data_IF_330620627989
#
_entry.id   IF_330620627989
#
_cell.length_a   1.000
_cell.length_b   1.000
_cell.length_c   1.000
_cell.angle_alpha   90.00
_cell.angle_beta   90.00
_cell.angle_gamma   90.00
#
_symmetry.space_group_name_H-M   'P 1'
#
loop_
_entity.id
_entity.type
_entity.pdbx_description
1 polymer ?
#
# COMPACT_ATOMS: atom_id res chain seq x y z
N UNK A 1 -11.99 37.22 -22.42
CA UNK A 1 -11.89 37.36 -20.71
C UNK A 1 -12.57 36.01 -20.26
N UNK A 2 -11.99 35.16 -19.65
CA UNK A 2 -12.83 33.69 -18.99
C UNK A 2 -11.41 34.14 -17.79
N UNK A 3 -11.74 34.74 -17.00
CA UNK A 3 -11.11 33.75 -15.23
C UNK A 3 -11.28 32.49 -14.63
N UNK A 4 -10.31 31.86 -14.67
CA UNK A 4 -10.36 30.42 -13.92
C UNK A 4 -9.90 31.44 -12.47
N UNK A 5 -10.82 29.86 -11.87
CA UNK A 5 -11.56 30.24 -10.23
C UNK A 5 -9.79 29.88 -9.33
N UNK A 6 -9.33 30.73 -9.01
CA UNK A 6 -8.19 30.10 -7.88
C UNK A 6 -8.30 28.81 -6.75
N UNK A 7 -8.00 27.89 -7.35
CA UNK A 7 -7.58 26.80 -5.96
C UNK A 7 -6.86 27.71 -5.53
N UNK A 8 -7.08 28.24 -4.41
CA UNK A 8 -6.09 28.42 -2.95
C UNK A 8 -7.22 28.23 -2.01
N UNK A 9 -7.63 27.56 -1.08
CA UNK A 9 -7.52 27.40 0.13
C UNK A 9 -8.12 25.65 0.58
N UNK A 10 -7.57 25.76 1.44
CA UNK A 10 -7.48 24.07 2.23
C UNK A 10 -6.81 22.91 1.88
N UNK A 11 -5.80 22.81 1.74
CA UNK A 11 -4.81 21.96 2.14
C UNK A 11 -3.31 21.74 2.93
N UNK A 12 -3.52 22.89 3.40
CA UNK A 12 -2.19 23.08 4.94
C UNK A 12 -3.51 22.64 6.37
N UNK A 13 -3.78 21.59 6.58
CA UNK A 13 -4.30 21.05 6.95
C UNK A 13 -3.33 21.26 8.13
N UNK A 14 -3.61 21.66 9.60
CA UNK A 14 -2.94 22.33 10.52
C UNK A 14 -2.15 20.92 11.45
N UNK A 15 -1.21 20.35 11.29
CA UNK A 15 -0.31 19.36 11.36
C UNK A 15 -0.42 19.14 13.13
N UNK A 16 -1.10 19.64 13.54
CA UNK A 16 -1.74 19.40 15.18
C UNK A 16 -1.02 18.91 16.21
N UNK A 17 0.67 19.22 16.08
CA UNK A 17 1.11 19.05 17.25
C UNK A 17 1.53 20.13 17.86
N UNK A 18 1.87 20.16 18.90
CA UNK A 18 1.64 21.35 19.94
C UNK A 18 2.69 22.46 19.95
N UNK A 19 2.79 23.61 20.00
CA UNK A 19 4.03 24.24 20.51
C UNK A 19 4.89 24.03 21.81
N UNK A 20 5.02 22.37 21.40
CA UNK A 20 5.95 21.69 22.32
C UNK A 20 6.85 20.86 21.33
N UNK A 21 6.68 20.45 20.17
CA UNK A 21 7.72 20.23 19.07
C UNK A 21 8.10 21.26 18.23
N UNK A 22 7.59 22.03 17.93
CA UNK A 22 8.58 23.65 17.42
C UNK A 22 8.95 24.29 18.02
N UNK A 23 9.06 24.82 19.30
CA UNK A 23 9.79 25.36 20.34
C UNK A 23 11.50 25.38 20.39
N UNK A 24 11.69 24.37 20.19
CA UNK A 24 13.47 24.34 20.15
C UNK A 24 14.36 24.96 19.10
N UNK A 25 13.52 25.75 18.18
CA UNK A 25 14.28 26.15 17.07
C UNK A 25 14.57 27.72 17.00
N UNK A 26 15.51 28.12 17.99
CA UNK A 26 16.56 29.19 17.85
C UNK A 26 16.54 30.06 16.53
N UNK A 27 15.91 29.36 15.19
CA UNK A 27 15.92 29.85 14.06
C UNK A 27 14.81 31.14 13.55
N UNK A 28 14.04 30.65 14.59
CA UNK A 28 12.36 31.64 13.75
C UNK A 28 12.55 32.77 14.11
N UNK A 29 13.79 33.58 15.05
CA UNK A 29 13.92 34.84 15.06
C UNK A 29 14.35 35.84 13.83
N UNK A 30 14.66 34.99 13.00
CA UNK A 30 15.62 36.25 11.89
C UNK A 30 14.42 36.47 10.56
N UNK A 31 13.58 35.42 10.43
CA UNK A 31 12.45 35.16 9.22
C UNK A 31 11.65 35.88 9.43
N UNK A 32 10.65 36.72 10.58
CA UNK A 32 9.70 37.22 10.83
C UNK A 32 10.08 38.95 10.35
N UNK A 33 11.15 39.02 10.47
CA UNK A 33 11.73 40.48 10.64
C UNK A 33 11.67 41.41 9.02
N UNK A 34 12.12 40.78 8.14
CA UNK A 34 11.76 40.92 6.61
C UNK A 34 10.30 41.01 5.83
N UNK A 35 9.05 40.66 6.15
CA UNK A 35 8.07 40.78 5.44
C UNK A 35 7.17 41.81 5.72
N UNK A 36 7.95 43.35 6.69
CA UNK A 36 6.60 43.91 6.76
C UNK A 36 7.57 45.70 6.68
N UNK A 37 7.97 45.03 4.73
CA UNK A 37 8.31 46.67 4.43
C UNK A 37 8.16 46.75 2.95
N UNK A 38 6.67 46.71 2.47
CA UNK A 38 6.54 46.97 1.20
C UNK A 38 5.51 48.70 1.33
N UNK A 39 6.29 49.88 0.46
CA UNK A 39 5.51 50.95 0.37
C UNK A 39 4.61 51.17 -0.13
N UNK A 40 3.53 51.49 0.35
CA UNK A 40 2.07 51.97 -0.50
C UNK A 40 2.53 52.73 -1.72
N UNK A 41 1.85 52.24 -2.87
CA UNK A 41 1.61 53.04 -4.30
C UNK A 41 0.28 54.30 -4.25
N UNK A 42 1.12 55.21 -4.86
CA UNK A 42 -0.17 56.21 -5.04
C UNK A 42 0.76 57.45 -5.44
N UNK A 43 0.15 58.38 -6.44
CA UNK A 43 -0.39 58.05 -8.04
C UNK A 43 0.31 58.99 -8.95
N UNK A 44 0.06 58.49 -9.98
CA UNK A 44 1.00 59.33 -11.69
C UNK A 44 0.09 60.45 -11.75
N UNK A 45 0.98 61.76 -12.11
CA UNK A 45 0.75 62.96 -12.69
C UNK A 45 1.60 63.53 -13.56
N UNK A 46 0.88 63.29 -14.85
CA UNK A 46 2.34 63.77 -16.24
C UNK A 46 3.03 65.32 -16.27
N UNK A 47 4.35 65.15 -16.92
CA UNK A 47 4.98 66.31 -17.00
C UNK A 47 6.61 65.68 -17.41
N UNK A 48 6.29 65.76 -18.98
CA UNK A 48 7.57 65.68 -19.66
C UNK A 48 8.81 66.80 -18.98
N UNK A 49 10.26 65.92 -19.41
CA UNK A 49 11.50 66.80 -19.98
C UNK A 49 12.32 66.32 -19.46
N UNK A 50 13.18 65.88 -20.34
CA UNK A 50 14.68 65.50 -20.24
C UNK A 50 15.45 66.39 -19.49
N UNK A 51 16.61 65.95 -18.99
CA UNK A 51 18.14 66.31 -19.28
C UNK A 51 18.80 66.25 -17.45
N UNK A 52 20.15 65.41 -17.98
CA UNK A 52 21.11 64.88 -17.02
C UNK A 52 20.57 64.56 -15.40
N UNK A 53 20.54 63.16 -15.33
CA UNK A 53 20.77 62.89 -13.87
C UNK A 53 21.23 61.20 -14.34
N UNK A 54 22.24 60.89 -13.97
CA UNK A 54 22.80 59.70 -13.73
C UNK A 54 21.77 58.26 -13.86
N UNK A 55 21.65 57.57 -14.94
CA UNK A 55 20.87 56.17 -14.77
C UNK A 55 21.80 55.31 -14.30
N UNK A 56 22.30 55.50 -12.61
CA UNK A 56 22.15 53.99 -12.01
C UNK A 56 21.34 53.07 -12.62
N UNK A 57 21.60 52.40 -13.82
CA UNK A 57 21.17 50.99 -14.05
C UNK A 57 21.35 50.04 -12.29
N UNK A 58 20.52 49.83 -12.17
CA UNK A 58 20.86 48.40 -11.15
C UNK A 58 21.48 47.74 -12.25
N UNK A 59 22.55 46.86 -12.09
CA UNK A 59 23.42 45.95 -12.24
C UNK A 59 21.95 44.82 -11.74
N UNK A 60 21.84 44.12 -13.25
CA UNK A 60 20.73 42.97 -13.11
C UNK A 60 21.21 42.05 -12.17
N UNK A 61 21.02 41.97 -11.36
CA UNK A 61 21.71 40.40 -10.55
C UNK A 61 21.72 39.42 -11.49
N UNK A 62 22.75 38.53 -11.72
CA UNK A 62 23.21 37.54 -12.25
C UNK A 62 22.42 36.54 -11.42
N UNK A 63 21.23 36.50 -11.67
CA UNK A 63 20.58 35.41 -10.99
C UNK A 63 20.90 33.99 -11.40
N UNK A 64 21.56 33.85 -12.51
CA UNK A 64 22.52 32.48 -12.90
C UNK A 64 23.45 32.08 -12.54
N UNK A 65 24.19 32.62 -11.95
CA UNK A 65 25.39 32.63 -11.31
C UNK A 65 24.89 32.46 -9.88
N UNK A 66 24.25 32.83 -9.31
CA UNK A 66 23.86 33.54 -8.04
C UNK A 66 22.93 31.95 -7.50
N UNK A 67 22.34 31.01 -8.66
CA UNK A 67 21.90 29.83 -9.02
C UNK A 67 22.46 29.15 -8.90
N UNK A 68 23.66 29.16 -9.88
CA UNK A 68 24.95 27.97 -9.78
C UNK A 68 25.47 28.20 -8.77
N UNK A 69 25.94 29.07 -7.76
CA UNK A 69 26.63 29.12 -6.36
C UNK A 69 25.98 28.44 -5.51
N UNK A 70 24.96 28.50 -5.37
CA UNK A 70 23.51 28.29 -4.63
C UNK A 70 23.71 26.18 -4.91
N UNK A 71 23.34 25.70 -6.06
CA UNK A 71 23.69 24.53 -6.79
C UNK A 71 24.74 23.92 -6.36
N UNK A 72 25.76 24.42 -6.41
CA UNK A 72 27.42 23.93 -5.95
C UNK A 72 27.04 23.58 -4.79
N UNK A 73 26.82 24.34 -3.63
CA UNK A 73 26.84 24.24 -2.44
C UNK A 73 25.77 23.61 -2.16
N UNK A 74 24.61 23.16 -2.52
CA UNK A 74 23.78 21.96 -2.19
C UNK A 74 24.20 20.95 -3.17
N UNK A 75 25.10 20.79 -3.53
CA UNK A 75 26.16 19.48 -4.50
C UNK A 75 26.93 19.31 -3.59
N UNK A 76 27.68 19.68 -3.33
CA UNK A 76 28.99 19.84 -1.87
C UNK A 76 28.36 19.29 -0.62
N UNK A 77 27.07 19.87 -0.34
CA UNK A 77 26.31 19.06 0.91
C UNK A 77 25.62 17.65 0.63
N UNK A 78 25.02 17.50 -0.84
CA UNK A 78 24.92 16.41 -0.97
C UNK A 78 26.09 15.24 -1.05
N UNK A 79 26.91 15.69 -1.28
CA UNK A 79 28.50 14.54 -1.12
C UNK A 79 29.26 14.44 0.13
N UNK A 80 28.73 15.61 1.18
CA UNK A 80 28.83 15.24 2.44
C UNK A 80 27.94 14.05 3.26
N UNK A 81 26.61 13.92 2.46
CA UNK A 81 25.87 13.01 2.66
C UNK A 81 26.08 11.68 2.66
N UNK A 82 26.98 11.51 1.10
CA UNK A 82 27.45 10.24 1.04
C UNK A 82 28.38 9.62 1.31
N UNK A 83 29.02 10.98 2.14
CA UNK A 83 30.25 10.12 3.03
C UNK A 83 29.63 10.28 4.48
N UNK A 84 28.75 10.12 4.85
CA UNK A 84 28.03 10.19 6.46
C UNK A 84 28.42 11.31 7.09
N UNK A 85 28.54 12.34 6.60
CA UNK A 85 29.20 13.33 7.15
C UNK A 85 27.85 14.50 6.98
N UNK A 86 26.95 14.47 8.18
CA UNK A 86 25.86 14.81 8.06
C UNK A 86 26.16 16.71 8.58
N UNK A 87 26.45 16.66 9.48
CA UNK A 87 26.91 18.59 10.11
C UNK A 87 27.64 18.95 9.08
N UNK A 88 28.94 18.41 8.18
CA UNK A 88 28.92 19.11 7.11
C UNK A 88 28.33 18.99 5.97
N UNK A 89 27.31 18.32 6.05
CA UNK A 89 26.20 18.36 4.80
C UNK A 89 25.14 19.98 5.27
N UNK A 90 25.28 19.83 6.48
CA UNK A 90 23.96 20.94 7.12
C UNK A 90 24.88 22.32 7.06
N UNK A 91 26.08 22.47 7.51
CA UNK A 91 26.56 23.76 6.96
C UNK A 91 26.69 24.08 5.31
N UNK A 92 26.91 23.00 4.27
CA UNK A 92 26.77 23.52 3.20
C UNK A 92 25.16 23.67 2.60
N UNK A 93 24.46 22.91 3.41
CA UNK A 93 22.75 23.35 3.07
C UNK A 93 22.45 24.65 3.65
N UNK A 94 22.77 25.45 4.40
CA UNK A 94 22.86 26.35 4.89
C UNK A 94 23.27 27.61 4.63
N UNK A 95 24.44 27.58 4.26
CA UNK A 95 25.04 28.20 3.02
C UNK A 95 23.79 28.33 2.10
N UNK A 96 23.86 27.34 1.09
CA UNK A 96 22.67 27.01 0.17
C UNK A 96 21.64 27.90 0.03
N UNK A 97 20.75 27.84 0.86
CA UNK A 97 19.50 28.50 1.37
C UNK A 97 19.84 29.69 1.53
N UNK A 98 21.22 30.40 2.26
CA UNK A 98 21.50 31.46 2.83
C UNK A 98 21.51 32.47 0.60
N UNK A 99 21.99 31.57 -0.08
CA UNK A 99 22.30 32.19 -1.11
C UNK A 99 20.73 32.45 -2.12
N UNK A 100 19.95 31.18 -2.21
CA UNK A 100 18.91 30.71 -2.90
C UNK A 100 17.58 32.01 -2.59
N UNK A 101 17.72 32.38 -0.85
CA UNK A 101 16.83 33.19 -0.34
C UNK A 101 16.86 34.50 -0.92
N UNK A 102 17.69 34.52 -1.59
CA UNK A 102 18.24 36.32 -2.06
C UNK A 102 17.50 36.17 -3.77
N UNK A 103 17.02 34.96 -4.22
CA UNK A 103 16.72 34.98 -5.63
C UNK A 103 15.00 34.77 -5.47
N UNK A 104 14.50 35.71 -6.33
CA UNK A 104 12.98 35.59 -6.66
C UNK A 104 12.72 34.05 -6.65
N UNK A 105 11.12 33.84 -6.63
CA UNK A 105 10.50 32.45 -7.49
C UNK A 105 11.29 31.49 -7.35
N UNK A 106 11.70 31.21 -6.45
CA UNK A 106 12.81 29.89 -6.32
C UNK A 106 12.23 28.76 -4.91
N UNK A 107 11.03 28.54 -4.71
CA UNK A 107 10.29 28.22 -3.94
C UNK A 107 10.61 26.49 -3.95
N UNK A 108 11.00 26.01 -4.80
CA UNK A 108 10.75 24.63 -5.42
C UNK A 108 12.67 24.62 -5.21
N UNK A 109 13.62 25.25 -4.97
CA UNK A 109 14.53 25.18 -4.49
C UNK A 109 15.16 25.25 -2.86
N UNK A 110 14.35 26.01 -2.50
CA UNK A 110 14.73 25.97 -0.85
C UNK A 110 14.26 24.65 -0.42
N UNK A 111 12.62 24.38 -0.94
CA UNK A 111 12.40 23.24 -0.66
C UNK A 111 12.74 21.80 -1.02
N UNK A 112 13.68 21.91 -1.56
CA UNK A 112 14.65 20.68 -1.63
C UNK A 112 15.79 20.56 -0.86
N UNK A 113 16.45 21.85 -0.82
CA UNK A 113 17.38 21.43 0.28
C UNK A 113 16.73 21.66 1.73
N UNK A 114 15.73 22.29 1.94
CA UNK A 114 15.07 21.86 3.34
C UNK A 114 14.68 20.43 3.54
N UNK A 115 13.90 19.98 2.36
CA UNK A 115 14.12 18.09 2.18
C UNK A 115 15.52 17.43 2.83
N UNK A 116 16.50 18.18 2.08
CA UNK A 116 17.78 17.68 2.76
C UNK A 116 18.60 17.83 4.05
N UNK A 117 18.15 18.98 4.54
CA UNK A 117 18.26 19.52 5.83
C UNK A 117 17.60 18.42 6.75
N UNK A 118 16.15 18.07 6.39
CA UNK A 118 15.42 17.02 7.20
C UNK A 118 15.93 16.00 6.76
N UNK A 119 17.05 15.40 6.76
CA UNK A 119 17.40 13.77 6.21
C UNK A 119 18.40 14.15 6.85
N UNK A 120 19.22 15.18 7.14
CA UNK A 120 20.36 14.85 7.92
C UNK A 120 20.48 15.37 9.36
N UNK A 121 19.28 15.99 9.99
CA UNK A 121 18.49 15.94 11.13
C UNK A 121 18.59 14.03 11.62
N UNK A 122 17.75 13.69 10.46
CA UNK A 122 17.36 12.49 10.83
C UNK A 122 18.35 11.43 11.39
N UNK A 123 19.47 11.71 10.54
CA UNK A 123 20.87 11.00 10.27
C UNK A 123 20.94 11.24 11.52
N UNK A 124 21.23 12.69 12.34
CA UNK A 124 21.83 12.73 13.27
C UNK A 124 21.12 11.86 14.50
N UNK A 125 19.98 11.58 14.49
CA UNK A 125 19.36 11.39 15.59
C UNK A 125 18.40 12.54 15.95
N UNK A 126 18.22 13.36 15.60
CA UNK A 126 17.56 14.88 15.69
C UNK A 126 16.50 14.72 15.21
N UNK A 127 15.24 13.74 15.32
CA UNK A 127 13.52 14.29 14.83
C UNK A 127 12.75 14.82 15.02
N UNK A 128 13.24 15.98 15.60
CA UNK A 128 12.16 17.03 16.17
C UNK A 128 12.28 18.51 15.11
N UNK A 129 14.04 18.39 15.02
CA UNK A 129 14.98 19.10 13.97
C UNK A 129 14.14 19.07 12.47
N UNK A 130 14.47 17.54 12.47
CA UNK A 130 14.07 17.13 10.95
C UNK A 130 12.88 17.13 10.71
N UNK A 131 11.82 17.36 11.53
CA UNK A 131 10.14 17.22 11.41
C UNK A 131 9.93 18.86 11.19
N UNK A 132 10.97 19.89 11.78
CA UNK A 132 10.60 21.15 11.53
C UNK A 132 11.10 21.85 10.07
N UNK A 133 12.05 20.79 9.74
CA UNK A 133 12.63 21.38 8.17
C UNK A 133 11.97 20.64 7.25
N UNK A 134 11.33 19.62 7.92
CA UNK A 134 9.94 18.73 6.66
C UNK A 134 9.14 19.61 6.48
N UNK A 135 8.65 20.04 7.60
CA UNK A 135 7.57 21.30 7.39
C UNK A 135 7.64 22.39 6.76
N UNK A 136 8.53 23.19 7.48
CA UNK A 136 9.26 24.01 6.47
C UNK A 136 9.03 23.69 4.68
N UNK A 137 9.22 22.90 4.49
CA UNK A 137 9.77 22.32 3.46
C UNK A 137 8.35 21.89 2.56
N UNK A 138 7.17 21.43 3.05
CA UNK A 138 6.48 21.72 2.54
C UNK A 138 5.03 22.70 2.82
N UNK A 139 5.95 24.15 3.39
CA UNK A 139 5.30 25.24 3.75
C UNK A 139 5.39 26.02 2.33
N UNK A 140 7.05 25.89 2.15
CA UNK A 140 7.34 26.73 1.06
C UNK A 140 7.04 26.17 -0.52
N UNK A 141 7.10 24.48 -0.53
CA UNK A 141 6.35 24.02 -2.03
C UNK A 141 5.78 22.89 -1.39
N UNK A 142 4.20 23.30 -1.51
CA UNK A 142 3.09 21.86 -1.23
C UNK A 142 2.89 20.80 -1.82
N UNK A 143 3.47 20.98 -2.95
CA UNK A 143 3.59 20.15 -4.16
C UNK A 143 4.77 19.17 -4.22
N UNK A 144 6.10 19.77 -3.37
CA UNK A 144 7.08 19.14 -2.97
C UNK A 144 6.65 17.57 -1.62
N UNK A 145 6.64 16.21 -2.62
CA UNK A 145 6.30 15.51 -2.15
C UNK A 145 7.12 14.60 -1.11
N UNK A 146 8.74 14.95 -1.16
CA UNK A 146 9.72 14.67 -0.55
C UNK A 146 9.51 15.62 0.93
N UNK A 147 9.15 16.79 0.93
CA UNK A 147 8.71 17.32 2.45
C UNK A 147 8.11 16.93 3.73
N UNK A 148 6.84 16.08 2.98
CA UNK A 148 6.08 14.85 3.51
C UNK A 148 6.30 14.00 3.85
N UNK A 149 7.23 13.09 2.95
CA UNK A 149 8.23 12.10 2.86
C UNK A 149 8.78 12.43 4.47
N UNK A 150 9.64 13.42 4.35
CA UNK A 150 10.46 13.46 5.22
C UNK A 150 10.27 13.49 6.85
N UNK A 151 9.17 14.29 6.74
CA UNK A 151 8.27 14.56 7.95
C UNK A 151 7.67 13.43 8.48
N UNK A 152 7.00 12.24 7.47
CA UNK A 152 6.65 10.84 8.11
C UNK A 152 7.84 10.23 8.44
N UNK A 153 9.00 10.37 7.96
CA UNK A 153 10.43 9.97 8.74
C UNK A 153 10.82 10.47 10.15
N UNK A 154 10.30 11.46 10.65
CA UNK A 154 10.82 12.11 11.52
C UNK A 154 9.54 11.71 12.53
N UNK A 155 8.09 12.09 12.18
CA UNK A 155 7.08 11.54 13.14
C UNK A 155 6.86 9.92 13.28
N UNK A 156 7.79 9.05 12.88
CA UNK A 156 8.16 7.84 12.70
C UNK A 156 9.29 7.27 13.81
N UNK A 157 10.29 7.91 13.42
CA UNK A 157 11.24 8.28 14.66
C UNK A 157 11.21 9.10 16.02
N UNK A 158 9.65 9.48 16.24
CA UNK A 158 9.09 10.30 17.12
C UNK A 158 7.44 8.71 17.72
N UNK A 159 7.72 7.73 17.10
CA UNK A 159 6.55 6.75 17.41
C UNK A 159 5.41 7.54 17.54
N UNK A 160 4.73 8.34 16.35
CA UNK A 160 3.62 9.16 16.34
C UNK A 160 3.10 8.66 14.74
N UNK A 161 3.03 7.34 14.73
CA UNK A 161 2.45 6.56 13.56
C UNK A 161 1.48 7.26 12.69
N UNK A 162 0.33 7.62 13.21
CA UNK A 162 -1.22 8.03 13.03
C UNK A 162 -0.49 9.44 12.15
N UNK A 163 0.36 10.47 12.73
CA UNK A 163 0.44 11.41 12.24
C UNK A 163 1.98 11.28 10.82
N UNK A 164 2.46 10.44 10.82
CA UNK A 164 3.34 9.71 10.04
C UNK A 164 2.78 9.26 8.96
N UNK A 165 1.50 8.72 9.13
CA UNK A 165 0.31 8.10 8.12
C UNK A 165 -0.16 9.31 6.96
N UNK A 166 -0.57 9.95 7.57
CA UNK A 166 -1.33 10.94 7.51
C UNK A 166 -0.50 12.09 6.38
N UNK A 167 0.96 12.18 6.78
CA UNK A 167 2.40 12.72 5.90
C UNK A 167 2.54 11.64 4.68
N UNK A 168 2.03 10.60 4.77
CA UNK A 168 2.75 9.68 3.79
C UNK A 168 1.46 9.51 3.04
N UNK A 169 0.00 9.70 3.09
CA UNK A 169 -1.03 9.77 2.39
C UNK A 169 -0.92 11.32 1.97
N UNK A 170 -0.85 12.14 2.48
CA UNK A 170 -0.26 13.79 1.84
C UNK A 170 0.75 13.50 0.67
N UNK A 171 1.58 13.01 0.90
CA UNK A 171 2.76 12.83 -0.07
C UNK A 171 2.29 12.27 -1.02
N UNK A 172 1.28 10.78 -1.35
CA UNK A 172 0.89 10.05 -2.16
C UNK A 172 -0.37 10.94 -2.84
N UNK A 173 -0.77 11.87 -2.51
CA UNK A 173 -1.37 12.61 -3.04
C UNK A 173 -0.92 13.46 -4.33
N UNK A 174 0.38 14.01 -4.09
CA UNK A 174 1.11 15.20 -4.90
C UNK A 174 1.74 14.54 -5.96
N UNK A 175 1.47 15.53 -7.19
CA UNK A 175 1.91 14.82 -8.35
C UNK A 175 3.47 15.24 -9.00
N UNK A 176 4.21 14.52 -9.92
CA UNK A 176 3.95 12.65 -9.98
C UNK A 176 5.19 12.41 -9.56
N UNK A 177 5.16 11.09 -8.84
CA UNK A 177 6.88 10.92 -8.24
C UNK A 177 6.77 9.72 -9.39
N UNK A 178 8.55 9.27 -9.28
CA UNK A 178 8.58 7.99 -10.25
C UNK A 178 7.63 6.36 -9.48
N UNK A 179 7.64 5.49 -10.19
CA UNK A 179 6.58 4.30 -9.65
C UNK A 179 7.76 3.90 -8.07
N UNK A 180 9.28 3.79 -8.55
CA UNK A 180 10.48 3.74 -7.06
C UNK A 180 9.64 4.18 -5.87
N UNK A 181 9.41 5.15 -6.17
CA UNK A 181 9.36 6.50 -5.22
C UNK A 181 7.84 5.80 -4.11
N UNK A 182 6.93 6.00 -5.38
CA UNK A 182 5.44 5.19 -4.92
C UNK A 182 5.91 4.58 -4.04
N UNK A 183 6.00 3.39 -4.73
CA UNK A 183 6.42 2.02 -3.84
C UNK A 183 7.35 2.30 -2.27
N UNK A 184 8.37 3.13 -2.61
CA UNK A 184 9.02 3.31 -1.34
C UNK A 184 8.18 3.89 -0.57
N UNK A 185 7.62 4.95 -0.74
CA UNK A 185 6.25 5.34 0.43
C UNK A 185 4.92 4.84 0.29
N UNK A 186 4.28 3.85 -0.54
CA UNK A 186 3.40 2.96 -0.04
C UNK A 186 4.29 1.86 1.09
N UNK A 187 4.85 1.37 0.99
CA UNK A 187 5.50 0.49 2.05
C UNK A 187 5.61 0.98 3.38
N UNK A 188 6.31 2.11 3.58
CA UNK A 188 6.41 2.81 4.74
C UNK A 188 5.23 2.98 5.09
N UNK A 189 3.61 3.64 4.22
CA UNK A 189 2.57 3.44 4.60
C UNK A 189 2.11 2.43 5.28
N UNK A 190 1.95 0.97 4.77
CA UNK A 190 1.77 0.03 4.97
C UNK A 190 2.26 -0.54 6.24
N UNK A 191 3.72 -0.77 6.51
CA UNK A 191 4.47 -0.77 7.77
C UNK A 191 3.76 0.18 8.71
N UNK A 192 3.41 1.19 9.24
CA UNK A 192 3.11 2.27 10.06
C UNK A 192 1.36 2.21 10.08
N UNK A 193 0.91 1.71 9.30
CA UNK A 193 -0.52 1.26 9.17
C UNK A 193 -0.83 -0.35 10.25
N UNK A 194 0.30 -0.70 10.01
CA UNK A 194 0.44 -2.20 11.10
C UNK A 194 0.51 -1.98 12.30
N UNK A 195 1.05 -0.24 12.75
CA UNK A 195 1.31 -0.16 13.93
C UNK A 195 0.49 0.37 14.69
N UNK A 196 -0.72 0.98 14.10
CA UNK A 196 -1.83 1.72 14.63
C UNK A 196 -3.15 1.33 14.28
N UNK A 197 -3.99 1.17 15.24
CA UNK A 197 -5.54 1.46 15.41
C UNK A 197 -6.13 1.89 14.20
N UNK A 198 -7.02 1.10 12.71
CA UNK A 198 -7.56 1.98 11.75
C UNK A 198 -6.75 1.87 11.14
N UNK A 199 -5.44 1.64 10.89
CA UNK A 199 -4.64 2.03 9.85
C UNK A 199 -5.31 1.51 8.66
N UNK A 200 -6.28 0.62 8.47
CA UNK A 200 -6.69 0.17 6.89
C UNK A 200 -7.51 1.27 6.28
N UNK A 201 -7.92 2.27 7.28
CA UNK A 201 -8.91 3.89 6.57
C UNK A 201 -8.15 4.25 5.45
N UNK A 202 -6.97 4.94 6.52
CA UNK A 202 -6.05 5.58 6.29
C UNK A 202 -5.28 5.13 5.08
N UNK A 203 -4.84 4.08 4.63
CA UNK A 203 -4.66 3.16 3.52
C UNK A 203 -5.41 3.46 2.22
N UNK A 204 -6.57 2.96 2.60
CA UNK A 204 -7.84 3.71 1.65
C UNK A 204 -7.73 4.90 1.11
N UNK A 205 -7.66 6.13 1.97
CA UNK A 205 -7.52 7.48 1.37
C UNK A 205 -6.34 7.56 0.76
N UNK A 206 -5.31 6.78 0.47
CA UNK A 206 -4.36 7.15 -0.71
C UNK A 206 -4.20 6.82 -1.91
N UNK A 207 -3.72 7.56 -2.84
CA UNK A 207 -4.07 7.78 -4.00
C UNK A 207 -3.16 6.69 -4.71
N UNK A 208 -3.28 5.43 -4.80
CA UNK A 208 -1.95 4.65 -5.59
C UNK A 208 -2.57 3.52 -6.18
N UNK A 209 -1.53 3.31 -7.58
CA UNK A 209 -1.85 2.49 -8.70
C UNK A 209 -2.21 1.21 -8.28
N UNK A 210 -3.27 0.66 -8.74
CA UNK A 210 -3.19 -0.84 -8.54
C UNK A 210 -1.71 -1.81 -8.72
N UNK A 211 -1.18 -1.32 -9.60
CA UNK A 211 -0.32 -1.42 -10.21
C UNK A 211 1.02 -1.83 -8.75
N UNK A 212 1.04 -0.99 -8.08
CA UNK A 212 2.01 -0.99 -7.25
C UNK A 212 1.86 -1.48 -5.73
N UNK A 213 -0.03 -1.80 -5.53
CA UNK A 213 -0.48 -2.39 -4.89
C UNK A 213 -0.14 -4.17 -4.96
N UNK A 214 -0.41 -4.32 -6.54
CA UNK A 214 0.29 -5.81 -7.01
C UNK A 214 1.60 -5.87 -6.85
N UNK A 215 2.11 -5.33 -7.11
CA UNK A 215 3.59 -5.53 -6.19
C UNK A 215 3.80 -5.52 -5.08
N UNK A 216 3.59 -5.21 -4.55
CA UNK A 216 3.89 -4.51 -2.71
C UNK A 216 3.45 -6.22 -2.39
N UNK A 217 2.10 -6.68 -2.56
CA UNK A 217 1.31 -7.92 -2.03
C UNK A 217 2.23 -8.94 -2.47
N UNK A 218 2.44 -9.14 -4.25
CA UNK A 218 3.85 -9.79 -4.69
C UNK A 218 4.89 -9.80 -3.98
N UNK A 219 5.48 -9.05 -4.06
CA UNK A 219 6.70 -9.01 -2.51
C UNK A 219 6.92 -9.56 -1.36
N UNK A 220 5.24 -9.20 -0.72
CA UNK A 220 4.99 -9.72 0.80
C UNK A 220 5.22 -11.15 0.95
N UNK A 221 3.98 -11.63 -0.19
CA UNK A 221 4.19 -13.25 -0.76
C UNK A 221 5.55 -14.02 -0.64
N UNK A 222 6.39 -13.46 -1.70
CA UNK A 222 7.59 -13.98 -1.70
C UNK A 222 8.36 -14.09 -0.92
N UNK A 223 8.29 -13.08 0.23
CA UNK A 223 9.12 -12.89 1.78
C UNK A 223 8.36 -13.26 3.02
N UNK A 224 7.25 -14.29 2.51
CA UNK A 224 6.79 -15.02 3.78
C UNK A 224 6.39 -13.97 4.69
N UNK A 225 5.60 -12.65 4.16
CA UNK A 225 5.26 -11.90 5.22
C UNK A 225 3.68 -11.37 4.94
N UNK A 226 3.28 -12.55 5.33
CA UNK A 226 2.03 -12.74 6.04
C UNK A 226 0.96 -12.44 6.55
N UNK A 227 1.32 -11.46 7.56
CA UNK A 227 0.66 -10.33 8.27
C UNK A 227 0.69 -9.59 7.35
N UNK A 228 1.83 -8.83 6.42
CA UNK A 228 1.34 -7.93 5.36
C UNK A 228 0.19 -8.16 4.43
N UNK A 229 0.48 -9.19 3.85
CA UNK A 229 -0.69 -9.83 2.76
C UNK A 229 -2.02 -9.82 3.58
N UNK A 230 -2.15 -10.74 4.68
CA UNK A 230 -3.52 -10.28 5.63
C UNK A 230 -3.98 -9.14 6.04
N UNK A 231 -2.96 -8.04 5.95
CA UNK A 231 -3.50 -6.88 6.09
C UNK A 231 -4.19 -6.19 4.82
N UNK A 232 -3.04 -6.38 3.67
CA UNK A 232 -3.68 -5.40 2.88
C UNK A 232 -4.72 -6.08 1.75
N UNK A 233 -5.03 -7.50 1.94
CA UNK A 233 -6.01 -8.13 1.32
C UNK A 233 -7.27 -8.16 2.02
N UNK A 234 -7.43 -8.37 3.11
CA UNK A 234 -8.66 -8.66 4.49
C UNK A 234 -8.46 -7.53 5.07
N UNK A 235 -7.51 -6.56 5.78
CA UNK A 235 -7.85 -5.35 6.32
C UNK A 235 -7.78 -5.53 7.91
N UNK A 236 -7.54 -4.60 8.86
CA UNK A 236 -7.67 -5.05 10.25
C UNK A 236 -9.01 -5.50 10.69
N UNK A 237 -9.17 -6.11 11.97
CA UNK A 237 -10.05 -7.23 12.18
C UNK A 237 -11.20 -6.59 12.15
N UNK A 238 -11.31 -5.45 12.02
CA UNK A 238 -12.49 -4.15 12.46
C UNK A 238 -13.66 -4.38 10.87
N UNK A 239 -13.95 -5.24 10.88
CA UNK A 239 -14.99 -5.64 9.69
C UNK A 239 -14.82 -4.46 8.48
N UNK A 240 -13.46 -4.30 8.84
CA UNK A 240 -13.50 -3.70 7.14
C UNK A 240 -12.74 -4.40 5.72
N UNK A 241 -13.50 -4.13 5.17
CA UNK A 241 -13.14 -4.66 3.73
C UNK A 241 -11.61 -4.39 3.27
N UNK A 242 -11.11 -4.81 2.36
CA UNK A 242 -9.59 -4.63 1.99
C UNK A 242 -8.99 -3.46 1.93
N UNK A 243 -8.37 -3.16 2.66
CA UNK A 243 -7.81 -1.60 2.15
C UNK A 243 -7.41 -1.24 0.98
N UNK A 244 -7.16 -1.88 -0.18
CA UNK A 244 -6.77 -2.22 -1.54
C UNK A 244 -7.55 -2.48 -2.54
N UNK A 245 -8.14 -1.69 -3.17
CA UNK A 245 -7.80 -2.59 -4.48
C UNK A 245 -6.85 -2.94 -5.27
N UNK A 246 -6.57 -4.32 -5.94
CA UNK A 246 -5.84 -4.85 -6.31
C UNK A 246 -6.07 -5.74 -7.22
N UNK A 247 -5.05 -6.07 -8.72
CA UNK A 247 -5.41 -6.93 -9.52
C UNK A 247 -4.53 -8.24 -9.35
N UNK A 248 -4.77 -9.16 -8.81
CA UNK A 248 -4.11 -10.26 -8.29
C UNK A 248 -3.49 -11.56 -9.15
N UNK A 249 -4.46 -11.37 -10.44
CA UNK A 249 -3.93 -12.37 -11.77
C UNK A 249 -2.78 -12.56 -12.13
N UNK A 250 -1.80 -11.82 -11.06
CA UNK A 250 -0.46 -13.13 -11.59
C UNK A 250 0.44 -13.37 -10.54
N UNK A 251 -0.82 -14.13 -9.52
CA UNK A 251 -0.45 -14.53 -7.99
C UNK A 251 -0.33 -16.17 -8.22
N UNK A 252 0.79 -17.08 -8.49
CA UNK A 252 1.50 -18.20 -9.07
C UNK A 252 0.96 -19.76 -8.33
N UNK A 253 0.90 -19.15 -7.01
CA UNK A 253 0.49 -20.06 -6.25
C UNK A 253 -0.62 -19.80 -4.87
N UNK A 254 -1.58 -20.71 -4.48
CA UNK A 254 -2.32 -20.06 -3.80
C UNK A 254 -2.06 -21.14 -2.67
N UNK A 255 -1.89 -22.50 -3.31
CA UNK A 255 -1.38 -23.50 -2.36
C UNK A 255 -0.81 -23.46 -0.90
N UNK A 256 0.04 -22.53 -0.75
CA UNK A 256 0.73 -22.46 0.24
C UNK A 256 0.35 -21.33 1.46
N UNK A 257 -0.76 -20.81 1.26
CA UNK A 257 -1.97 -20.36 2.01
C UNK A 257 -2.64 -21.61 2.72
N UNK A 258 -3.08 -22.53 2.49
CA UNK A 258 -4.27 -23.44 2.85
C UNK A 258 -3.46 -24.76 3.30
N UNK A 259 -2.42 -25.38 2.90
CA UNK A 259 -1.48 -26.84 3.03
C UNK A 259 -0.51 -26.48 4.23
N UNK A 260 0.22 -25.11 4.07
CA UNK A 260 1.23 -25.42 4.70
C UNK A 260 1.55 -24.23 6.09
N UNK A 261 0.56 -24.82 7.11
CA UNK A 261 1.05 -24.18 8.54
C UNK A 261 1.58 -25.07 9.61
N UNK A 262 2.78 -24.97 9.74
CA UNK A 262 3.24 -25.11 11.43
C UNK A 262 2.53 -24.14 12.11
N UNK A 263 2.25 -23.00 11.59
CA UNK A 263 1.67 -22.01 11.81
C UNK A 263 -0.17 -21.68 12.18
N UNK A 264 -0.63 -22.13 13.11
CA UNK A 264 -2.11 -22.31 13.45
C UNK A 264 -2.76 -21.63 12.77
N UNK A 265 -2.23 -19.90 12.92
CA UNK A 265 -2.87 -18.61 12.53
C UNK A 265 -3.36 -18.54 11.14
N UNK A 266 -2.03 -19.34 10.30
CA UNK A 266 -2.46 -18.90 8.89
C UNK A 266 -3.57 -19.70 8.67
N UNK A 267 -4.00 -21.06 9.09
CA UNK A 267 -5.14 -22.09 9.27
C UNK A 267 -6.61 -21.27 9.52
N UNK A 268 -6.39 -20.12 9.86
CA UNK A 268 -8.35 -20.02 10.49
C UNK A 268 -8.41 -18.75 9.69
N UNK A 269 -7.56 -18.22 9.31
CA UNK A 269 -7.94 -16.66 8.19
C UNK A 269 -7.31 -17.21 6.53
N UNK A 270 -6.32 -18.10 6.34
CA UNK A 270 -6.17 -18.70 5.12
C UNK A 270 -7.09 -19.06 3.55
N UNK A 271 -8.51 -19.78 4.56
CA UNK A 271 -9.56 -20.11 3.69
C UNK A 271 -9.51 -18.49 3.24
N UNK A 272 -10.54 -17.57 3.97
CA UNK A 272 -10.88 -16.13 3.62
C UNK A 272 -9.71 -15.33 3.12
N UNK A 273 -8.58 -15.73 3.21
CA UNK A 273 -7.88 -14.46 2.09
C UNK A 273 -7.60 -14.78 1.43
N UNK A 274 -7.53 -16.50 0.88
CA UNK A 274 -7.94 -17.33 -0.75
C UNK A 274 -9.04 -16.95 -1.77
N UNK A 275 -10.21 -17.03 -0.53
CA UNK A 275 -11.71 -15.98 -0.91
C UNK A 275 -11.42 -14.96 -1.76
N UNK A 276 -10.63 -14.05 -0.83
CA UNK A 276 -10.56 -12.40 -1.66
C UNK A 276 -9.76 -12.55 -2.99
N UNK A 277 -8.68 -13.29 -3.01
CA UNK A 277 -7.56 -13.59 -3.33
C UNK A 277 -8.16 -14.03 -5.07
N UNK A 278 -9.17 -14.55 -5.28
CA UNK A 278 -10.08 -15.23 -6.22
C UNK A 278 -11.01 -14.36 -6.71
N UNK A 279 -11.29 -13.47 -5.42
CA UNK A 279 -12.52 -11.87 -5.91
C UNK A 279 -11.32 -11.06 -6.59
N UNK A 280 -10.48 -10.82 -6.09
CA UNK A 280 -9.30 -10.20 -6.67
C UNK A 280 -8.63 -10.33 -8.08
N UNK A 281 -9.37 -11.48 -9.25
CA UNK A 281 -8.75 -12.16 -10.20
C UNK A 281 -7.71 -13.28 -9.67
N UNK A 282 -7.54 -13.69 -8.79
CA UNK A 282 -5.83 -14.65 -8.65
C UNK A 282 -6.78 -16.16 -9.75
N UNK A 283 -5.69 -16.76 -10.21
CA UNK A 283 -6.39 -17.99 -10.59
C UNK A 283 -6.65 -19.20 -9.70
N UNK A 284 -7.74 -19.28 -10.07
CA UNK A 284 -8.16 -20.89 -9.45
C UNK A 284 -7.27 -21.94 -9.24
N UNK A 285 -6.49 -22.31 -10.79
CA UNK A 285 -5.73 -23.21 -11.37
C UNK A 285 -4.58 -23.05 -10.61
N UNK A 286 -4.03 -21.70 -9.66
CA UNK A 286 -3.01 -21.54 -8.72
C UNK A 286 -3.21 -22.64 -7.24
N UNK A 287 -4.22 -23.15 -7.32
CA UNK A 287 -4.44 -24.51 -6.23
C UNK A 287 -4.31 -25.70 -6.21
N UNK A 288 -3.90 -25.74 -8.08
CA UNK A 288 -3.99 -27.01 -8.54
C UNK A 288 -2.27 -27.84 -7.95
N UNK A 289 -2.54 -28.86 -7.85
CA UNK A 289 -1.38 -29.68 -7.17
C UNK A 289 -1.11 -30.68 -8.45
N UNK A 290 0.09 -31.58 -8.03
CA UNK A 290 0.61 -32.55 -8.40
C UNK A 290 -1.28 -33.64 -8.43
N UNK A 291 -1.24 -33.80 -9.24
CA UNK A 291 -2.35 -35.11 -9.35
C UNK A 291 -3.60 -34.96 -8.76
N UNK A 292 -3.64 -33.64 -8.35
CA UNK A 292 -5.16 -32.81 -7.59
C UNK A 292 -5.22 -31.94 -7.92
N UNK A 293 -6.58 -32.09 -8.48
CA UNK A 293 -7.53 -30.36 -9.06
C UNK A 293 -7.79 -29.77 -7.82
N UNK A 294 -7.84 -28.10 -8.39
CA UNK A 294 -8.12 -26.99 -7.83
C UNK A 294 -9.70 -27.66 -6.50
N UNK A 295 -10.07 -28.37 -7.42
CA UNK A 295 -11.46 -28.44 -6.19
C UNK A 295 -11.23 -30.02 -5.39
N UNK A 296 -9.75 -30.39 -5.79
CA UNK A 296 -9.84 -31.56 -4.60
C UNK A 296 -9.17 -30.86 -3.11
N UNK A 297 -8.25 -30.15 -3.92
CA UNK A 297 -7.38 -29.08 -2.59
C UNK A 297 -8.44 -28.29 -1.93
N UNK A 298 -9.35 -27.91 -2.07
CA UNK A 298 -11.13 -27.21 -1.54
C UNK A 298 -12.21 -28.10 -0.52
N UNK A 299 -11.93 -29.51 -1.27
CA UNK A 299 -12.68 -30.38 -0.69
C UNK A 299 -11.69 -30.59 0.47
N UNK A 300 -10.51 -31.18 0.35
CA UNK A 300 -9.43 -31.61 1.81
C UNK A 300 -9.44 -30.54 2.68
N UNK A 301 -9.83 -29.22 2.24
CA UNK A 301 -9.83 -27.82 3.41
C UNK A 301 -11.04 -27.55 3.93
N UNK A 302 -12.06 -28.11 3.11
CA UNK A 302 -13.30 -27.99 3.88
C UNK A 302 -13.60 -29.35 4.61
N UNK A 303 -13.02 -30.44 4.32
CA UNK A 303 -13.02 -31.59 5.40
C UNK A 303 -12.49 -31.09 6.72
N UNK A 304 -10.94 -30.62 6.56
CA UNK A 304 -10.23 -30.26 7.83
C UNK A 304 -10.59 -28.98 8.60
N UNK A 305 -11.29 -28.12 8.12
CA UNK A 305 -11.98 -26.73 9.01
C UNK A 305 -13.25 -27.22 9.00
N UNK A 306 -14.37 -27.71 8.49
CA UNK A 306 -15.63 -28.09 8.26
C UNK A 306 -16.89 -26.92 7.40
N UNK A 307 -15.75 -26.04 6.83
CA UNK A 307 -16.08 -24.93 6.09
C UNK A 307 -15.95 -25.34 4.84
N UNK A 308 -17.28 -25.60 3.80
CA UNK A 308 -16.78 -26.12 2.42
C UNK A 308 -17.34 -24.39 1.59
N UNK A 309 -16.95 -23.37 1.96
CA UNK A 309 -17.28 -21.68 1.33
C UNK A 309 -16.41 -22.03 0.22
N UNK A 310 -15.25 -22.02 0.08
CA UNK A 310 -13.89 -21.88 -0.89
C UNK A 310 -14.30 -23.13 -1.98
N UNK A 311 -14.72 -24.37 -1.75
CA UNK A 311 -15.48 -24.91 -2.51
C UNK A 311 -16.73 -24.54 -3.28
N UNK A 312 -17.49 -24.39 -2.50
CA UNK A 312 -18.92 -23.61 -2.53
C UNK A 312 -18.55 -23.02 -4.10
N UNK A 313 -17.06 -21.78 -3.73
CA UNK A 313 -17.02 -20.99 -4.70
C UNK A 313 -16.24 -21.26 -5.80
N UNK A 314 -15.45 -22.42 -5.74
CA UNK A 314 -14.95 -22.84 -6.88
C UNK A 314 -16.00 -24.00 -7.95
N UNK A 315 -16.86 -23.85 -7.14
CA UNK A 315 -17.71 -25.32 -7.98
C UNK A 315 -18.35 -24.38 -8.58
N UNK A 316 -18.87 -22.99 -8.77
CA UNK A 316 -19.90 -22.07 -9.14
C UNK A 316 -19.42 -22.07 -10.98
N UNK A 317 -20.42 -21.50 -11.88
CA UNK A 317 -20.03 -21.77 -13.30
C UNK A 317 -18.68 -21.11 -13.75
N UNK A 318 -18.84 -20.21 -13.77
CA UNK A 318 -17.47 -19.10 -13.67
C UNK A 318 -16.26 -19.59 -13.77
N UNK A 319 -15.81 -20.91 -12.64
CA UNK A 319 -14.80 -21.46 -12.35
C UNK A 319 -14.57 -23.39 -13.07
N UNK A 320 -15.58 -23.40 -12.96
CA UNK A 320 -15.65 -25.36 -13.25
C UNK A 320 -16.34 -25.33 -14.25
N UNK A 321 -16.03 -26.15 -15.09
CA UNK A 321 -16.94 -26.68 -16.31
C UNK A 321 -17.59 -28.44 -15.79
N UNK A 322 -18.40 -28.78 -16.23
CA UNK A 322 -18.70 -30.10 -15.73
C UNK A 322 -17.52 -30.72 -16.27
N UNK A 323 -16.86 -31.01 -16.90
CA UNK A 323 -15.55 -31.70 -17.18
C UNK A 323 -14.51 -32.07 -16.39
N UNK A 324 -14.80 -30.62 -15.43
CA UNK A 324 -13.37 -30.37 -14.71
C UNK A 324 -14.15 -30.52 -13.12
N UNK A 325 -15.34 -30.08 -13.06
CA UNK A 325 -16.17 -31.25 -11.56
C UNK A 325 -16.57 -32.67 -11.49
N UNK A 326 -15.88 -33.49 -12.75
CA UNK A 326 -15.99 -34.40 -12.50
C UNK A 326 -14.03 -35.03 -12.76
N UNK A 327 -13.14 -34.39 -12.74
CA UNK A 327 -11.98 -34.91 -13.13
C UNK A 327 -11.56 -35.76 -11.94
N UNK A 328 -10.73 -36.58 -11.72
CA UNK A 328 -10.72 -37.58 -10.72
C UNK A 328 -9.16 -37.21 -10.49
N UNK A 329 -8.85 -37.98 -9.04
CA UNK A 329 -7.40 -37.91 -8.73
C UNK A 329 -6.56 -38.95 -9.60
N UNK A 330 -4.98 -39.40 -9.11
CA UNK A 330 -4.34 -40.59 -9.72
C UNK A 330 -5.07 -41.73 -9.62
N UNK A 331 -6.19 -42.08 -8.56
CA UNK A 331 -6.75 -43.47 -7.82
C UNK A 331 -8.00 -43.41 -8.61
N UNK A 332 -7.99 -42.39 -9.84
CA UNK A 332 -9.68 -42.51 -10.56
C UNK A 332 -10.55 -41.67 -9.43
N UNK A 333 -10.40 -41.63 -8.47
CA UNK A 333 -11.80 -40.79 -7.57
C UNK A 333 -12.24 -39.43 -7.77
N UNK A 334 -13.38 -40.03 -8.02
CA UNK A 334 -14.38 -38.40 -8.34
C UNK A 334 -14.22 -37.31 -6.69
N UNK A 335 -14.34 -35.99 -6.83
CA UNK A 335 -14.25 -35.50 -5.18
C UNK A 335 -15.81 -35.99 -4.53
N UNK A 336 -17.05 -36.84 -5.15
CA UNK A 336 -17.87 -37.52 -4.56
C UNK A 336 -16.99 -38.83 -3.46
N UNK A 337 -16.06 -39.58 -4.35
CA UNK A 337 -15.23 -40.61 -3.91
C UNK A 337 -14.16 -40.36 -2.48
N UNK A 338 -13.53 -39.27 -2.83
CA UNK A 338 -12.36 -38.41 -1.94
C UNK A 338 -13.64 -37.95 -0.46
N UNK A 339 -14.63 -37.35 -0.77
CA UNK A 339 -15.83 -36.85 0.12
C UNK A 339 -16.09 -38.60 1.24
N UNK A 340 -16.77 -39.47 0.41
CA UNK A 340 -17.51 -40.59 1.12
C UNK A 340 -16.10 -41.76 1.60
N UNK A 341 -14.69 -41.28 1.36
CA UNK A 341 -13.63 -41.97 1.93
C UNK A 341 -13.08 -41.08 3.46
N UNK A 342 -13.30 -40.00 3.32
CA UNK A 342 -13.06 -39.24 4.30
C UNK A 342 -13.38 -39.25 5.84
N UNK A 343 -12.41 -39.48 6.41
CA UNK A 343 -12.73 -39.87 8.17
C UNK A 343 -13.39 -38.26 8.76
N UNK A 344 -14.91 -38.13 8.55
CA UNK A 344 -15.15 -37.16 9.22
C UNK A 344 -16.88 -37.80 10.05
N UNK A 345 -17.43 -36.41 10.68
CA UNK A 345 -18.25 -36.62 11.22
C UNK A 345 -19.38 -37.04 9.80
N UNK A 346 -20.70 -37.55 9.78
CA UNK A 346 -21.86 -37.80 8.82
C UNK A 346 -22.42 -36.90 8.56
N UNK A 347 -22.54 -35.97 9.64
CA UNK A 347 -23.21 -34.40 9.38
C UNK A 347 -22.52 -33.49 8.73
N UNK A 348 -21.11 -33.28 9.05
CA UNK A 348 -20.33 -32.75 7.92
C UNK A 348 -19.99 -33.28 6.85
N UNK A 349 -19.82 -34.69 6.46
CA UNK A 349 -19.88 -35.34 5.00
C UNK A 349 -21.54 -35.43 4.37
N UNK A 350 -22.55 -35.32 5.06
CA UNK A 350 -23.91 -35.12 4.31
C UNK A 350 -24.09 -33.06 3.78
N UNK A 351 -23.37 -32.78 4.53
CA UNK A 351 -23.22 -31.09 4.10
C UNK A 351 -22.08 -31.25 1.93
N UNK A 352 -21.01 -31.48 2.84
CA UNK A 352 -20.31 -31.88 1.12
C UNK A 352 -21.37 -32.51 0.36
N UNK A 353 -21.39 -33.70 0.47
CA UNK A 353 -22.42 -34.27 -0.81
C UNK A 353 -24.05 -33.64 -1.28
N UNK A 354 -24.77 -33.28 -0.25
CA UNK A 354 -25.27 -32.02 -0.95
C UNK A 354 -24.80 -31.06 -1.87
N UNK A 355 -23.58 -30.47 -1.25
CA UNK A 355 -23.07 -29.56 -1.99
C UNK A 355 -22.75 -29.84 -3.44
N UNK A 356 -22.27 -31.16 -3.50
CA UNK A 356 -21.45 -32.20 -4.48
C UNK A 356 -22.60 -32.36 -5.83
N UNK A 357 -23.69 -33.01 -5.45
CA UNK A 357 -24.88 -32.91 -5.70
C UNK A 357 -25.85 -31.81 -6.64
N UNK A 358 -25.89 -30.75 -5.74
CA UNK A 358 -26.08 -30.06 -5.96
C UNK A 358 -25.87 -28.86 -6.99
N UNK A 359 -24.35 -29.80 -7.93
CA UNK A 359 -23.71 -28.97 -9.18
C UNK A 359 -23.68 -30.37 -9.83
N UNK A 360 -24.53 -31.63 -9.88
CA UNK A 360 -24.73 -32.25 -10.29
C UNK A 360 -23.29 -33.10 -10.87
N UNK A 361 -22.39 -33.00 -10.40
CA UNK A 361 -21.61 -33.98 -10.28
C UNK A 361 -22.15 -35.77 -10.09
N UNK A 362 -21.01 -36.54 -11.47
CA UNK A 362 -21.32 -37.81 -11.09
C UNK A 362 -21.57 -38.61 -10.29
N UNK A 363 -22.40 -39.51 -10.18
CA UNK A 363 -22.59 -40.31 -8.76
C UNK A 363 -22.33 -41.85 -8.91
N UNK A 364 -22.33 -41.97 -10.14
CA UNK A 364 -21.94 -43.54 -10.76
C UNK A 364 -20.66 -43.99 -11.41
N UNK A 365 -19.54 -42.77 -11.70
CA UNK A 365 -18.33 -43.22 -11.89
C UNK A 365 -17.39 -43.93 -11.49
N UNK A 366 -17.14 -44.85 -12.00
CA UNK A 366 -16.14 -45.80 -11.10
C UNK A 366 -14.47 -45.33 -10.79
N UNK A 367 -13.75 -45.66 -10.05
CA UNK A 367 -12.64 -45.08 -9.60
C UNK A 367 -12.07 -46.77 -10.16
N UNK A 368 -10.17 -46.49 -10.02
CA UNK A 368 -9.93 -47.43 -10.43
C UNK A 368 -9.49 -48.60 -10.13
N UNK A 369 -10.55 -48.89 -8.85
CA UNK A 369 -10.63 -50.59 -8.08
C UNK A 369 -11.71 -50.69 -8.27
N UNK A 370 -12.81 -49.72 -9.60
CA UNK A 370 -14.19 -50.15 -10.20
C UNK A 370 -15.35 -50.19 -8.57
N UNK A 371 -14.79 -49.04 -8.06
CA UNK A 371 -16.09 -48.73 -7.05
C UNK A 371 -16.69 -47.79 -7.22
N UNK A 372 -18.03 -47.45 -6.89
CA UNK A 372 -18.69 -46.51 -7.13
C UNK A 372 -18.72 -45.03 -5.06
N UNK A 373 -18.20 -44.21 -5.38
CA UNK A 373 -18.59 -43.65 -3.97
C UNK A 373 -19.60 -43.89 -2.95
N UNK A 374 -20.65 -44.42 -3.49
CA UNK A 374 -21.63 -44.79 -2.19
C UNK A 374 -21.01 -46.38 -1.72
N UNK A 375 -20.09 -47.15 -2.06
CA UNK A 375 -19.44 -48.19 -1.87
C UNK A 375 -18.50 -47.90 -0.78
N UNK A 376 -18.14 -46.76 -0.32
CA UNK A 376 -17.52 -46.65 0.64
C UNK A 376 -17.89 -46.50 2.04
N UNK A 377 -19.49 -46.00 2.20
CA UNK A 377 -20.28 -45.51 2.71
C UNK A 377 -21.12 -46.86 3.71
N UNK A 378 -21.37 -46.70 4.86
CA UNK A 378 -22.39 -47.62 5.32
C UNK A 378 -23.57 -46.84 5.15
N UNK A 379 -24.60 -48.35 4.74
CA UNK A 379 -26.08 -47.74 4.70
C UNK A 379 -26.75 -47.19 5.69
N UNK A 380 -25.75 -46.85 6.74
CA UNK A 380 -26.29 -46.35 7.85
C UNK A 380 -26.69 -44.63 7.73
N UNK A 381 -25.46 -44.47 6.98
CA UNK A 381 -24.68 -42.86 6.48
C UNK A 381 -26.02 -42.30 5.91
N UNK A 382 -26.62 -41.30 6.35
CA UNK A 382 -27.60 -40.52 5.48
C UNK A 382 -27.02 -40.29 4.12
N UNK A 383 -25.88 -39.70 3.51
CA UNK A 383 -24.64 -39.99 2.55
C UNK A 383 -25.01 -40.86 1.36
N UNK A 384 -25.14 -42.35 1.80
CA UNK A 384 -25.16 -43.59 1.55
C UNK A 384 -26.33 -43.58 0.42
N UNK A 385 -27.75 -43.13 0.80
CA UNK A 385 -28.95 -42.54 -0.01
C UNK A 385 -29.00 -41.83 -1.33
N UNK A 386 -28.44 -40.58 -0.98
CA UNK A 386 -28.05 -39.59 -2.07
C UNK A 386 -27.20 -40.28 -2.97
N UNK A 387 -25.76 -40.87 -2.66
CA UNK A 387 -25.61 -41.20 -3.79
C UNK A 387 -25.74 -42.63 -4.33
N UNK A 388 -26.68 -43.20 -3.90
CA UNK A 388 -27.24 -44.82 -4.58
C UNK A 388 -28.97 -44.04 -4.65
N UNK A 389 -29.70 -42.97 -5.45
CA UNK A 389 -30.95 -43.08 -5.17
C UNK A 389 -31.37 -44.21 -5.84
N UNK A 390 -32.39 -44.84 -5.02
CA UNK A 390 -33.35 -46.06 -5.64
C UNK A 390 -33.10 -45.59 -7.34
N UNK A 391 -32.98 -47.08 -8.32
CA UNK A 391 -33.76 -46.87 -9.33
C UNK A 391 -34.69 -46.81 -9.29
N UNK A 392 -35.59 -45.60 -9.76
CA UNK A 392 -36.73 -45.43 -10.19
C UNK A 392 -37.86 -46.49 -11.43
N UNK A 393 -37.85 -46.95 -10.00
CA UNK A 393 -38.49 -48.45 -11.20
C UNK A 393 -40.09 -48.11 -11.50
#
# INVERSE_FOLDING_TARGET
MRRSPHLSHSLVDNWGATDDLATSSLHSSRLSAFLMAAPSVMPVHSGMLFSHLFFCLPHQPQWQQIQKDAEHWKEKGNHAVKQENYIAALECYQEAVGIVMTIPRNERQIAAIQSNQSYAFLRLGQPKEAFGFGQECVDMNPKWHKGYYRMAQALQSLHLYDKALNALASALRMCPMKPEQELEIVRDAVSYALMTTGGSEEIRKCRVKRSTWSELIMAAVNNDDWKTVKFLVVGDNISSPSPVDCDLSAVKQLTPFIKNSTNRDLTDWGQRLVLVMLKCGAPYKSLEEPERSALHVALDVGIRTGSFELLARLLQDDYSSPQERNRTDCHGNTLLHVTAMAEIDSSVRLVAVQLLLSRSLATRTQNDVGKCPADYLRKSDHSYRLLRPADVA
#
